data_IF_990916823730
#
_entry.id   IF_990916823730
#
_cell.length_a   1.000
_cell.length_b   1.000
_cell.length_c   1.000
_cell.angle_alpha   90.00
_cell.angle_beta   90.00
_cell.angle_gamma   90.00
#
_symmetry.space_group_name_H-M   'P 1'
#
loop_
_entity.id
_entity.type
_entity.pdbx_description
1 polymer ?
#
# COMPACT_ATOMS: atom_id res chain seq x y z
N UNK A 1 -11.96 34.41 19.15
CA UNK A 1 -11.23 32.74 18.93
C UNK A 1 -9.89 33.09 18.49
N UNK A 2 -8.63 33.04 19.10
CA UNK A 2 -7.73 33.22 18.83
C UNK A 2 -6.84 31.45 17.90
N UNK A 3 -7.49 31.33 16.77
CA UNK A 3 -6.72 30.40 16.19
C UNK A 3 -5.32 30.37 16.21
N UNK A 4 -4.55 29.75 17.18
CA UNK A 4 -3.11 29.26 17.32
C UNK A 4 -2.82 28.67 16.70
N UNK A 5 -2.04 29.19 15.56
CA UNK A 5 -1.10 28.45 14.43
C UNK A 5 -0.02 27.79 14.53
N UNK A 6 -0.67 26.14 14.46
CA UNK A 6 0.57 25.07 15.14
C UNK A 6 1.98 25.11 14.04
N UNK A 7 3.09 24.91 14.62
CA UNK A 7 4.40 25.26 13.93
C UNK A 7 4.44 24.08 13.05
N UNK A 8 4.41 24.80 11.70
CA UNK A 8 4.60 23.68 10.86
C UNK A 8 5.81 23.03 10.57
N UNK A 9 5.91 21.51 10.32
CA UNK A 9 6.84 20.88 10.53
C UNK A 9 8.07 21.23 8.88
N UNK A 10 9.22 21.19 8.84
CA UNK A 10 9.76 21.58 7.42
C UNK A 10 9.37 20.41 6.69
N UNK A 11 9.39 20.84 5.42
CA UNK A 11 9.82 20.15 3.93
C UNK A 11 10.78 19.56 3.62
N UNK A 12 11.17 18.06 3.70
CA UNK A 12 12.16 17.44 3.35
C UNK A 12 12.44 17.48 2.18
N UNK A 13 13.83 17.74 1.69
CA UNK A 13 13.88 17.00 0.38
C UNK A 13 14.41 15.76 -0.22
N UNK A 14 14.45 15.58 -1.42
CA UNK A 14 14.09 14.15 -2.36
C UNK A 14 15.38 13.25 -1.50
N UNK A 15 14.58 11.71 -1.05
CA UNK A 15 15.78 10.98 -0.60
C UNK A 15 16.89 10.43 -1.71
N UNK A 16 17.89 10.42 -1.48
CA UNK A 16 19.19 9.96 -2.10
C UNK A 16 19.64 8.62 -1.95
N UNK A 17 19.87 7.76 -3.38
CA UNK A 17 19.65 6.61 -3.56
C UNK A 17 21.33 5.77 -3.36
N UNK A 18 22.00 5.13 -2.12
CA UNK A 18 22.89 5.30 -1.89
C UNK A 18 23.43 4.04 -2.46
N UNK A 19 22.78 2.57 -2.27
CA UNK A 19 23.07 1.28 -2.66
C UNK A 19 22.08 0.34 -3.46
N UNK A 20 21.79 0.07 -4.23
CA UNK A 20 21.08 -1.35 -4.62
C UNK A 20 21.30 -2.39 -4.37
N UNK A 21 20.45 -4.05 -4.27
CA UNK A 21 20.91 -4.88 -4.63
C UNK A 21 19.50 -4.91 -5.45
N UNK A 22 19.62 -6.74 -5.47
CA UNK A 22 17.98 -7.34 -6.23
C UNK A 22 16.99 -7.29 -5.62
N UNK A 23 17.08 -7.24 -4.26
CA UNK A 23 15.77 -7.17 -3.38
C UNK A 23 16.07 -6.17 -2.28
N UNK A 24 16.60 -5.29 -2.57
CA UNK A 24 16.96 -3.84 -1.78
C UNK A 24 17.53 -2.77 -2.16
N UNK A 25 16.93 -1.65 -1.93
CA UNK A 25 17.68 -0.41 -1.99
C UNK A 25 17.94 0.55 -0.64
N UNK A 26 18.93 1.17 -0.79
CA UNK A 26 19.41 1.51 0.62
C UNK A 26 19.41 3.18 0.15
N UNK A 27 18.31 3.96 1.11
CA UNK A 27 18.33 5.34 0.96
C UNK A 27 18.81 6.36 1.75
N UNK A 28 19.43 7.27 1.40
CA UNK A 28 20.23 8.70 2.53
C UNK A 28 18.97 9.87 2.91
N UNK A 29 18.65 10.12 3.71
CA UNK A 29 17.55 10.93 4.08
C UNK A 29 18.93 11.92 4.74
N UNK A 30 18.94 13.22 3.77
CA UNK A 30 19.88 14.53 4.39
C UNK A 30 18.82 15.22 5.58
N UNK A 31 19.89 14.83 6.58
CA UNK A 31 18.85 15.86 8.07
C UNK A 31 18.95 17.44 8.01
N UNK A 32 17.84 17.88 8.67
CA UNK A 32 17.96 19.20 8.28
C UNK A 32 18.45 19.92 8.86
N UNK A 33 19.84 21.31 8.91
CA UNK A 33 20.88 21.45 9.65
C UNK A 33 20.19 22.40 11.37
N UNK A 34 19.08 22.02 11.56
CA UNK A 34 17.99 23.14 12.59
C UNK A 34 17.17 21.93 13.42
N UNK A 35 17.40 20.72 13.14
CA UNK A 35 16.19 19.85 13.88
C UNK A 35 16.77 18.84 14.83
N UNK A 36 15.97 18.95 16.14
CA UNK A 36 16.10 18.40 17.07
C UNK A 36 16.65 17.04 16.55
N UNK A 37 17.67 16.35 17.81
CA UNK A 37 18.22 15.21 17.85
C UNK A 37 17.22 13.60 17.71
N UNK A 38 15.71 13.67 17.90
CA UNK A 38 15.07 13.02 17.59
C UNK A 38 14.19 12.99 16.35
N UNK A 39 14.44 13.51 15.51
CA UNK A 39 13.04 13.52 14.02
C UNK A 39 13.15 12.25 13.81
N UNK A 40 11.95 11.66 14.05
CA UNK A 40 11.42 10.61 13.30
C UNK A 40 11.10 10.46 12.04
N UNK A 41 10.95 9.54 11.18
CA UNK A 41 10.68 9.92 9.58
C UNK A 41 10.56 8.28 8.91
N UNK A 42 9.15 8.78 8.73
CA UNK A 42 8.09 7.84 7.64
C UNK A 42 8.26 7.75 6.43
N UNK A 43 8.59 6.18 5.51
CA UNK A 43 8.77 6.58 4.55
C UNK A 43 8.08 5.65 3.54
N UNK A 44 7.55 6.09 2.61
CA UNK A 44 6.81 5.39 1.89
C UNK A 44 7.48 5.22 0.49
N UNK A 45 7.19 3.89 0.20
CA UNK A 45 7.99 3.03 -1.63
C UNK A 45 6.43 2.87 -2.24
N UNK A 46 6.93 3.32 -3.50
CA UNK A 46 5.74 2.56 -4.22
C UNK A 46 5.90 2.21 -5.92
N UNK A 47 5.55 0.66 -6.08
CA UNK A 47 5.49 0.64 -8.06
C UNK A 47 5.67 1.34 -8.87
N UNK A 48 6.42 1.68 -9.63
CA UNK A 48 6.46 2.38 -10.69
C UNK A 48 6.54 1.92 -12.17
N UNK A 49 5.67 1.25 -12.71
CA UNK A 49 5.85 0.97 -14.19
C UNK A 49 5.51 1.97 -15.73
N UNK A 50 6.21 1.70 -15.78
CA UNK A 50 6.47 2.90 -17.27
C UNK A 50 7.02 4.26 -17.15
N UNK A 51 6.79 4.77 -15.35
CA UNK A 51 7.07 6.32 -14.84
C UNK A 51 5.48 6.39 -14.78
N UNK A 52 4.42 5.91 -14.77
CA UNK A 52 3.00 5.67 -13.97
C UNK A 52 3.48 5.27 -12.22
N UNK A 53 3.39 6.15 -11.50
CA UNK A 53 3.21 5.87 -9.96
C UNK A 53 2.11 5.27 -9.40
N UNK A 54 1.95 3.46 -9.20
CA UNK A 54 0.47 3.20 -8.44
C UNK A 54 0.40 3.88 -7.16
N UNK A 55 -0.86 4.60 -6.90
CA UNK A 55 -1.10 4.95 -5.75
C UNK A 55 -1.23 4.12 -4.14
N UNK A 56 -1.08 2.75 -4.95
CA UNK A 56 -0.60 1.52 -3.62
C UNK A 56 0.96 1.50 -3.54
N UNK A 57 0.44 3.16 -1.73
CA UNK A 57 1.80 3.12 -1.23
C UNK A 57 2.09 1.85 -0.53
N UNK A 58 3.13 1.14 -0.16
CA UNK A 58 3.61 0.08 0.59
C UNK A 58 4.00 1.22 2.66
N UNK A 59 3.28 0.78 2.88
CA UNK A 59 3.63 1.78 4.46
C UNK A 59 4.86 1.31 4.62
N UNK A 60 5.56 2.28 5.19
CA UNK A 60 6.61 1.51 5.93
C UNK A 60 6.95 2.12 7.38
N UNK A 61 7.78 1.66 7.98
CA UNK A 61 8.17 1.81 9.44
C UNK A 61 9.07 3.39 9.86
N UNK A 62 8.40 3.54 10.75
CA UNK A 62 8.93 4.84 11.40
C UNK A 62 11.15 4.42 11.78
N UNK A 63 11.65 5.60 11.37
CA UNK A 63 13.02 5.31 11.28
C UNK A 63 13.37 7.02 12.15
N UNK A 64 14.84 6.37 12.72
CA UNK A 64 15.51 7.88 13.05
C UNK A 64 17.10 7.54 12.54
N UNK A 65 17.00 6.97 11.82
CA UNK A 65 18.74 7.09 11.09
C UNK A 65 18.46 7.66 9.91
N UNK A 66 19.73 8.30 9.60
CA UNK A 66 20.08 9.15 8.47
C UNK A 66 20.22 8.03 6.79
N UNK A 67 20.51 7.06 7.40
CA UNK A 67 20.70 5.40 6.00
C UNK A 67 19.34 4.89 6.51
N UNK A 68 18.73 4.06 5.60
CA UNK A 68 16.90 3.11 5.43
C UNK A 68 17.72 2.38 4.48
N UNK A 69 17.71 0.99 4.66
CA UNK A 69 17.68 -0.26 3.91
C UNK A 69 15.85 -0.06 3.67
N UNK A 70 15.83 -0.34 2.33
CA UNK A 70 14.38 -0.71 2.03
C UNK A 70 14.42 -2.15 1.77
N UNK A 71 14.11 -3.47 2.16
CA UNK A 71 14.40 -4.24 1.75
C UNK A 71 12.99 -5.40 1.36
N UNK A 72 12.88 -6.35 0.49
CA UNK A 72 11.84 -7.05 0.20
C UNK A 72 11.12 -6.79 -1.34
N UNK A 73 12.09 -5.89 -1.65
CA UNK A 73 11.80 -5.57 -3.29
C UNK A 73 12.04 -6.41 -4.26
N UNK A 74 11.20 -6.45 -5.11
CA UNK A 74 11.28 -7.84 -6.62
C UNK A 74 12.37 -7.38 -7.20
N UNK A 75 13.26 -8.17 -7.74
CA UNK A 75 14.37 -7.81 -8.57
C UNK A 75 13.54 -7.51 -9.96
N UNK A 76 14.54 -6.61 -10.50
CA UNK A 76 14.43 -6.38 -11.71
C UNK A 76 13.17 -5.27 -11.92
N UNK A 77 12.54 -4.36 -10.84
CA UNK A 77 11.43 -3.88 -10.49
C UNK A 77 11.93 -2.53 -10.10
N UNK A 78 11.19 -1.30 -10.93
CA UNK A 78 11.43 -0.06 -10.75
C UNK A 78 10.12 0.81 -9.79
N UNK A 79 11.10 1.42 -8.88
CA UNK A 79 10.63 1.94 -7.56
C UNK A 79 10.51 3.52 -7.40
N UNK A 80 9.30 3.98 -6.61
CA UNK A 80 9.71 5.41 -6.06
C UNK A 80 9.20 5.53 -4.56
N UNK A 81 10.26 6.95 -3.88
CA UNK A 81 10.02 6.82 -2.95
C UNK A 81 10.49 8.16 -1.95
N UNK A 82 9.22 8.44 -1.38
CA UNK A 82 9.42 9.58 -0.41
C UNK A 82 8.82 9.34 1.12
N UNK A 83 9.44 10.38 1.91
CA UNK A 83 10.09 10.42 3.04
C UNK A 83 8.84 11.45 3.68
N UNK A 84 8.58 12.15 5.07
CA UNK A 84 8.10 13.06 5.88
C UNK A 84 8.86 12.63 6.69
N UNK A 85 8.78 13.75 8.08
CA UNK A 85 9.11 13.88 9.29
C UNK A 85 7.96 13.69 9.96
N UNK A 86 7.58 12.66 11.43
CA UNK A 86 7.09 12.55 11.90
C UNK A 86 7.54 13.34 13.03
N UNK A 87 6.33 13.53 14.32
CA UNK A 87 6.79 13.88 15.31
C UNK A 87 5.76 13.00 16.43
N UNK A 88 5.62 12.18 16.88
CA UNK A 88 4.85 11.32 17.55
C UNK A 88 4.65 11.57 18.68
N UNK A 89 5.38 12.23 19.52
CA UNK A 89 4.78 13.09 20.60
C UNK A 89 3.98 13.52 20.57
N UNK A 90 4.19 14.97 19.51
CA UNK A 90 3.32 16.09 19.09
C UNK A 90 1.49 15.25 18.27
N UNK A 91 2.21 14.32 17.99
CA UNK A 91 1.15 13.50 16.73
C UNK A 91 0.90 14.90 15.56
N UNK A 92 2.11 15.23 15.24
CA UNK A 92 2.50 15.88 14.21
C UNK A 92 3.11 15.49 12.64
N UNK A 93 2.41 15.80 11.56
CA UNK A 93 3.28 15.50 10.61
C UNK A 93 3.31 16.18 9.40
N UNK A 94 5.10 16.11 9.21
CA UNK A 94 5.11 17.06 7.94
C UNK A 94 4.92 16.82 6.47
N UNK A 95 4.70 17.48 5.84
CA UNK A 95 4.23 17.52 4.30
C UNK A 95 5.52 15.95 3.91
N UNK A 96 5.10 15.66 2.78
CA UNK A 96 5.79 14.65 2.07
C UNK A 96 6.92 15.29 1.05
N UNK A 97 8.10 14.60 0.98
CA UNK A 97 8.96 14.85 0.28
C UNK A 97 8.60 14.57 -1.04
N UNK A 98 9.47 15.56 -2.31
CA UNK A 98 9.47 15.35 -3.34
C UNK A 98 9.86 13.72 -3.61
N UNK A 99 9.04 13.47 -4.58
CA UNK A 99 9.34 11.50 -5.26
C UNK A 99 11.18 11.79 -5.78
N UNK A 100 11.66 10.54 -5.37
CA UNK A 100 12.96 10.50 -5.99
C UNK A 100 12.81 9.49 -7.52
N UNK A 101 13.60 9.89 -8.41
CA UNK A 101 13.68 9.56 -9.19
C UNK A 101 13.56 7.72 -9.25
N UNK A 102 12.77 7.72 -10.64
CA UNK A 102 12.46 6.29 -10.84
C UNK A 102 13.66 5.49 -10.29
N UNK A 103 13.78 4.19 -9.84
CA UNK A 103 15.07 3.19 -9.32
C UNK A 103 14.51 2.00 -9.54
N UNK A 104 15.58 1.25 -10.31
CA UNK A 104 15.12 0.15 -10.90
C UNK A 104 16.24 -1.13 -9.84
N UNK A 105 15.69 -1.98 -9.31
CA UNK A 105 16.87 -2.83 -8.76
C UNK A 105 17.60 -3.61 -9.65
N UNK A 106 18.78 -4.17 -9.16
CA UNK A 106 19.34 -5.25 -9.95
C UNK A 106 18.36 -6.66 -10.36
N UNK A 107 18.66 -7.54 -11.46
CA UNK A 107 18.38 -8.65 -11.75
C UNK A 107 19.55 -9.67 -10.56
N UNK A 108 18.37 -10.54 -10.83
CA UNK A 108 19.82 -11.82 -9.52
C UNK A 108 20.69 -12.05 -10.41
N UNK A 109 20.96 -12.11 -11.64
CA UNK A 109 22.30 -11.98 -12.32
C UNK A 109 23.20 -11.36 -12.45
N UNK A 110 22.65 -9.76 -12.41
CA UNK A 110 23.57 -8.64 -12.26
C UNK A 110 24.26 -8.60 -10.68
N UNK A 111 23.25 -9.15 -9.83
CA UNK A 111 23.52 -8.81 -8.40
C UNK A 111 24.53 -10.40 -7.87
N UNK A 112 24.47 -11.47 -8.45
CA UNK A 112 25.18 -12.29 -8.58
C UNK A 112 26.32 -12.45 -8.90
N UNK A 113 26.65 -11.70 -10.62
CA UNK A 113 27.80 -11.25 -10.79
C UNK A 113 28.52 -10.12 -9.70
N UNK A 114 27.59 -9.03 -9.62
CA UNK A 114 28.36 -8.27 -8.35
C UNK A 114 28.74 -8.72 -6.68
N UNK A 115 28.29 -9.79 -6.43
CA UNK A 115 28.20 -9.99 -5.06
C UNK A 115 29.30 -11.11 -5.17
N UNK A 116 30.61 -11.25 -6.13
CA UNK A 116 31.46 -12.33 -6.11
C UNK A 116 31.69 -13.75 -6.25
N UNK A 117 30.65 -14.11 -6.12
CA UNK A 117 29.94 -15.70 -5.55
C UNK A 117 30.41 -16.99 -6.93
N UNK A 118 30.28 -16.04 -7.97
CA UNK A 118 30.73 -16.82 -9.06
C UNK A 118 31.88 -16.44 -9.40
N UNK A 119 32.40 -15.54 -9.49
CA UNK A 119 33.99 -15.31 -9.66
C UNK A 119 34.70 -15.90 -8.36
N UNK A 120 34.68 -16.00 -7.45
CA UNK A 120 35.34 -16.67 -6.23
C UNK A 120 35.23 -18.34 -6.82
N UNK A 121 33.81 -18.85 -7.37
CA UNK A 121 33.22 -20.51 -7.42
C UNK A 121 34.88 -20.83 -8.46
N UNK A 122 34.03 -20.17 -9.95
CA UNK A 122 35.15 -20.06 -11.24
C UNK A 122 36.76 -20.07 -10.66
N UNK A 123 37.17 -19.59 -9.67
CA UNK A 123 38.69 -19.14 -9.86
C UNK A 123 39.21 -20.34 -8.38
N UNK A 124 37.92 -20.89 -7.73
CA UNK A 124 38.79 -22.08 -6.70
C UNK A 124 38.63 -23.45 -7.69
N UNK A 125 37.44 -23.70 -8.75
CA UNK A 125 37.24 -24.66 -9.75
C UNK A 125 39.07 -24.37 -10.82
N UNK A 126 39.33 -23.25 -11.13
CA UNK A 126 40.64 -23.36 -12.02
C UNK A 126 41.91 -23.75 -11.39
N UNK A 127 42.09 -23.51 -9.76
CA UNK A 127 42.87 -23.97 -9.47
C UNK A 127 42.85 -25.44 -8.54
N UNK A 128 41.48 -25.97 -8.42
CA UNK A 128 41.42 -27.52 -8.04
C UNK A 128 42.14 -28.12 -10.08
N UNK A 129 41.39 -27.54 -10.96
CA UNK A 129 41.82 -28.24 -12.30
C UNK A 129 43.88 -28.58 -12.70
N UNK A 130 44.37 -26.97 -12.38
CA UNK A 130 45.97 -27.38 -12.33
C UNK A 130 46.90 -27.97 -11.03
N UNK A 131 45.87 -28.28 -10.49
CA UNK A 131 47.14 -29.02 -9.64
C UNK A 131 46.41 -30.56 -9.99
N UNK A 132 45.25 -31.20 -10.27
CA UNK A 132 44.95 -32.08 -10.78
C UNK A 132 46.03 -32.52 -12.05
N UNK A 133 45.97 -31.48 -12.87
CA UNK A 133 46.69 -31.88 -13.92
C UNK A 133 48.47 -31.66 -13.72
N UNK A 134 49.17 -30.61 -12.88
CA UNK A 134 50.09 -30.66 -12.07
C UNK A 134 50.62 -32.38 -11.36
N UNK A 135 49.62 -33.29 -11.07
CA UNK A 135 49.48 -34.48 -10.56
C UNK A 135 49.77 -35.05 -11.28
N UNK A 136 49.09 -35.44 -12.44
CA UNK A 136 49.39 -36.63 -13.96
C UNK A 136 50.71 -36.29 -14.16
N UNK A 137 51.17 -35.07 -14.09
CA UNK A 137 52.81 -34.55 -15.32
C UNK A 137 53.55 -35.09 -14.48
N UNK A 138 53.44 -35.28 -13.18
CA UNK A 138 54.83 -35.82 -11.99
C UNK A 138 54.51 -37.96 -12.21
N UNK A 139 53.58 -37.96 -12.27
CA UNK A 139 53.18 -39.67 -12.55
C UNK A 139 53.80 -40.35 -14.22
N UNK A 140 53.85 -39.52 -14.64
CA UNK A 140 54.28 -39.62 -16.54
C UNK A 140 55.64 -39.59 -16.59
N UNK A 141 56.35 -38.85 -15.72
CA UNK A 141 58.06 -38.43 -15.24
C UNK A 141 58.51 -39.89 -14.85
N UNK A 142 57.66 -39.94 -13.64
CA UNK A 142 58.11 -41.22 -12.87
C UNK A 142 58.38 -42.91 -13.53
N UNK A 143 57.36 -43.15 -14.39
CA UNK A 143 57.58 -44.11 -15.49
C UNK A 143 58.11 -44.12 -16.63
N UNK A 144 58.39 -42.79 -16.72
CA UNK A 144 59.69 -42.74 -17.85
C UNK A 144 61.18 -43.10 -17.52
N UNK A 145 61.64 -42.92 -16.13
CA UNK A 145 62.88 -42.87 -15.44
C UNK A 145 62.85 -44.80 -15.06
N UNK A 146 61.89 -45.56 -14.52
CA UNK A 146 61.89 -46.90 -14.34
C UNK A 146 61.99 -47.75 -15.84
N UNK A 147 61.68 -47.14 -17.21
CA UNK A 147 61.81 -48.28 -18.10
C UNK A 147 63.17 -47.69 -18.34
N UNK A 148 64.18 -47.11 -17.92
CA UNK A 148 65.90 -46.87 -18.63
C UNK A 148 66.29 -47.80 -17.77
N UNK A 149 66.10 -48.56 -16.83
CA UNK A 149 66.66 -49.12 -15.73
C UNK A 149 67.13 -50.46 -16.40
N UNK A 150 65.88 -51.10 -17.03
CA UNK A 150 65.38 -52.59 -16.45
C UNK A 150 66.04 -53.64 -18.37
N UNK A 151 66.96 -52.70 -18.77
CA UNK A 151 67.39 -53.66 -20.63
C UNK A 151 68.74 -54.17 -20.19
N UNK A 152 69.84 -54.31 -19.33
CA UNK A 152 71.21 -55.16 -18.85
C UNK A 152 71.26 -56.31 -18.32
N UNK A 153 70.98 -57.45 -18.66
CA UNK A 153 71.54 -58.81 -18.66
C UNK A 153 71.10 -59.57 -18.70
N UNK A 154 71.79 -60.72 -19.54
CA UNK A 154 71.95 -62.05 -19.43
C UNK A 154 71.77 -62.64 -20.80
N UNK A 155 73.24 -63.63 -21.01
CA UNK A 155 73.23 -64.57 -21.75
C UNK A 155 74.67 -65.61 -22.25
N UNK A 156 74.47 -66.73 -22.03
CA UNK A 156 75.18 -68.07 -22.35
C UNK A 156 75.81 -68.68 -21.36
N UNK A 157 76.22 -70.38 -21.30
CA UNK A 157 75.82 -71.30 -21.84
C UNK A 157 77.52 -71.91 -22.46
N UNK A 158 77.68 -72.80 -21.90
CA UNK A 158 78.70 -73.93 -22.76
C UNK A 158 78.75 -75.35 -22.16
N UNK A 159 79.49 -76.32 -22.88
CA UNK A 159 78.88 -78.06 -23.12
C UNK A 159 80.58 -78.42 -23.28
N UNK A 160 80.75 -79.90 -23.31
CA UNK A 160 81.41 -80.34 -23.91
C UNK A 160 82.43 -81.13 -23.02
N UNK A 161 83.04 -82.37 -22.95
CA UNK A 161 83.31 -83.54 -24.50
C UNK A 161 83.65 -84.67 -24.12
N UNK A 162 83.17 -85.56 -25.04
CA UNK A 162 84.02 -86.69 -25.21
C UNK A 162 83.48 -87.59 -25.94
N UNK A 163 84.66 -88.36 -27.31
CA UNK A 163 84.01 -88.54 -28.56
C UNK A 163 83.74 -90.11 -29.24
N UNK A 164 84.14 -91.08 -28.31
CA UNK A 164 84.06 -92.64 -29.10
C UNK A 164 83.83 -93.43 -27.84
N UNK A 165 83.38 -93.34 -26.55
CA UNK A 165 81.90 -93.49 -26.12
C UNK A 165 80.96 -93.20 -26.82
N UNK A 166 80.99 -92.05 -27.21
CA UNK A 166 79.80 -91.23 -27.67
C UNK A 166 79.12 -91.77 -29.16
N UNK A 167 79.91 -92.50 -29.80
CA UNK A 167 78.95 -93.47 -30.97
C UNK A 167 77.86 -94.06 -30.77
N UNK A 168 77.85 -94.90 -29.66
CA UNK A 168 77.49 -96.19 -29.33
C UNK A 168 76.74 -95.17 -27.49
N UNK A 169 77.10 -94.34 -27.29
CA UNK A 169 76.50 -92.81 -26.28
C UNK A 169 75.63 -92.36 -27.28
N UNK A 170 76.04 -91.67 -28.49
CA UNK A 170 75.43 -90.90 -29.15
C UNK A 170 73.77 -91.78 -29.50
N UNK A 171 74.13 -93.03 -30.35
CA UNK A 171 73.22 -93.63 -30.48
C UNK A 171 71.84 -93.86 -29.49
N UNK A 172 72.47 -94.14 -28.23
CA UNK A 172 71.82 -94.48 -27.31
C UNK A 172 71.17 -93.48 -26.75
N UNK A 173 71.90 -92.38 -26.51
CA UNK A 173 71.47 -90.86 -25.93
C UNK A 173 70.80 -89.95 -27.34
N UNK A 174 70.54 -90.25 -28.73
CA UNK A 174 69.92 -90.34 -29.76
C UNK A 174 68.80 -90.95 -29.98
N UNK A 175 68.36 -92.00 -29.30
CA UNK A 175 67.46 -92.83 -28.91
C UNK A 175 66.86 -92.10 -27.83
N UNK A 176 67.52 -92.04 -27.07
CA UNK A 176 66.64 -91.09 -25.44
C UNK A 176 66.20 -90.19 -25.84
N UNK A 177 67.43 -89.29 -26.78
CA UNK A 177 66.94 -87.57 -26.67
C UNK A 177 65.61 -87.73 -27.84
N UNK A 178 65.45 -88.87 -29.04
CA UNK A 178 64.27 -88.73 -29.87
C UNK A 178 63.38 -89.10 -28.90
N UNK A 179 63.02 -90.09 -27.50
CA UNK A 179 62.34 -90.29 -26.52
C UNK A 179 62.30 -89.23 -26.02
N UNK A 180 62.53 -88.46 -25.43
CA UNK A 180 62.72 -87.45 -24.62
C UNK A 180 62.30 -86.61 -25.18
N UNK A 181 62.28 -86.06 -26.89
CA UNK A 181 61.80 -85.31 -27.64
C UNK A 181 60.53 -86.16 -27.65
N UNK A 182 59.78 -86.87 -28.16
CA UNK A 182 58.22 -87.29 -28.15
C UNK A 182 57.75 -86.81 -26.86
N UNK A 183 58.45 -87.57 -25.53
CA UNK A 183 57.96 -87.10 -24.22
C UNK A 183 57.66 -85.48 -24.23
N UNK A 184 58.64 -84.46 -24.66
CA UNK A 184 58.80 -83.43 -24.72
C UNK A 184 57.53 -82.64 -25.69
N UNK A 185 57.32 -83.10 -27.08
CA UNK A 185 56.08 -83.04 -27.93
C UNK A 185 55.19 -83.37 -27.26
N UNK A 186 54.59 -84.23 -26.52
CA UNK A 186 53.43 -85.03 -25.92
C UNK A 186 53.27 -83.95 -24.94
N UNK A 187 53.90 -83.28 -23.71
CA UNK A 187 53.74 -82.56 -23.17
C UNK A 187 53.67 -81.11 -23.15
N UNK A 188 54.07 -80.79 -24.42
CA UNK A 188 53.83 -79.32 -25.08
C UNK A 188 52.47 -79.68 -25.65
N UNK A 189 52.09 -80.76 -26.17
CA UNK A 189 50.59 -81.01 -26.83
C UNK A 189 49.36 -80.50 -25.54
N UNK A 190 50.10 -81.05 -24.74
CA UNK A 190 49.56 -81.23 -23.28
C UNK A 190 49.30 -79.84 -22.91
N UNK A 191 50.26 -79.47 -22.75
CA UNK A 191 49.79 -77.60 -22.19
C UNK A 191 49.80 -76.74 -23.34
N UNK A 192 49.56 -76.89 -24.59
CA UNK A 192 48.56 -76.45 -25.34
C UNK A 192 47.34 -76.57 -25.54
N UNK A 193 46.97 -78.00 -25.14
CA UNK A 193 45.78 -78.01 -24.83
C UNK A 193 44.75 -77.75 -23.46
N UNK A 194 45.85 -77.69 -22.38
CA UNK A 194 45.70 -76.77 -21.41
C UNK A 194 45.88 -75.32 -21.55
N UNK A 195 46.46 -74.66 -22.09
CA UNK A 195 46.09 -73.26 -22.04
C UNK A 195 45.21 -72.96 -23.07
N UNK A 196 44.75 -73.46 -24.33
CA UNK A 196 43.44 -73.55 -25.15
C UNK A 196 42.28 -73.39 -24.01
N UNK A 197 42.14 -74.24 -22.77
CA UNK A 197 41.33 -74.43 -22.15
C UNK A 197 41.29 -73.47 -21.21
N UNK A 198 41.83 -72.94 -20.49
CA UNK A 198 42.36 -72.01 -19.83
C UNK A 198 42.18 -70.75 -20.48
N UNK A 199 42.64 -70.27 -21.97
CA UNK A 199 41.94 -68.96 -22.36
C UNK A 199 40.89 -69.50 -22.36
N UNK A 200 39.73 -70.19 -23.20
CA UNK A 200 38.34 -70.46 -23.19
C UNK A 200 37.73 -70.02 -21.87
N UNK A 201 38.13 -70.87 -20.61
CA UNK A 201 37.54 -70.83 -19.29
C UNK A 201 38.20 -68.64 -19.20
N UNK A 202 39.20 -68.47 -19.11
CA UNK A 202 39.60 -66.64 -18.87
C UNK A 202 38.22 -65.94 -19.80
N UNK A 203 38.15 -66.57 -21.05
CA UNK A 203 37.30 -65.57 -21.82
C UNK A 203 35.71 -65.98 -21.28
N UNK A 204 35.30 -67.11 -21.03
CA UNK A 204 33.83 -66.77 -20.49
C UNK A 204 33.90 -66.17 -19.05
N UNK A 205 34.81 -66.13 -17.99
CA UNK A 205 34.66 -65.64 -16.61
C UNK A 205 34.44 -63.90 -17.15
N UNK A 206 35.24 -63.44 -18.16
CA UNK A 206 35.74 -61.99 -18.31
C UNK A 206 33.75 -61.45 -19.00
N UNK A 207 33.20 -62.43 -20.03
CA UNK A 207 32.06 -61.95 -20.46
C UNK A 207 30.81 -62.45 -19.33
N UNK A 208 31.00 -62.96 -17.90
CA UNK A 208 30.08 -63.00 -16.88
C UNK A 208 30.37 -62.08 -16.17
N UNK A 209 31.63 -61.37 -15.98
CA UNK A 209 32.20 -60.09 -15.32
C UNK A 209 31.63 -58.99 -16.11
N UNK A 210 31.37 -58.85 -17.32
CA UNK A 210 30.73 -57.50 -17.86
C UNK A 210 29.06 -57.64 -18.35
N UNK A 211 28.61 -58.77 -18.26
CA UNK A 211 27.26 -59.39 -18.21
C UNK A 211 26.57 -59.01 -16.20
N UNK A 212 27.75 -59.16 -15.63
CA UNK A 212 27.17 -58.59 -13.88
C UNK A 212 27.06 -57.26 -14.02
N UNK A 213 28.45 -56.81 -14.51
CA UNK A 213 28.17 -55.33 -14.42
C UNK A 213 27.10 -54.31 -15.57
N UNK A 214 26.50 -54.59 -16.65
CA UNK A 214 25.70 -54.38 -17.26
C UNK A 214 24.51 -54.40 -16.29
N UNK A 215 24.01 -55.89 -15.97
CA UNK A 215 23.21 -55.83 -14.55
C UNK A 215 22.84 -55.14 -13.68
N UNK A 216 24.32 -54.55 -12.77
CA UNK A 216 24.36 -53.95 -11.61
C UNK A 216 24.09 -52.55 -12.30
N UNK A 217 24.81 -51.69 -13.29
CA UNK A 217 24.23 -50.67 -14.13
C UNK A 217 22.72 -50.59 -14.41
N UNK A 218 22.15 -51.09 -14.78
CA UNK A 218 20.59 -51.27 -15.00
C UNK A 218 19.75 -51.43 -13.70
N UNK A 219 19.84 -51.92 -12.81
CA UNK A 219 19.76 -51.67 -11.13
C UNK A 219 19.51 -50.64 -10.96
N UNK A 220 21.26 -49.90 -10.49
CA UNK A 220 21.30 -47.96 -10.48
C UNK A 220 20.54 -47.01 -11.36
N UNK A 221 20.19 -47.11 -12.56
CA UNK A 221 19.30 -46.80 -13.13
C UNK A 221 18.00 -46.79 -12.77
N UNK A 222 17.32 -47.79 -12.42
CA UNK A 222 15.87 -48.55 -12.14
C UNK A 222 15.84 -47.98 -10.86
N UNK A 223 16.68 -48.12 -9.68
CA UNK A 223 16.38 -47.62 -8.51
C UNK A 223 16.41 -45.57 -8.67
N UNK A 224 17.30 -45.31 -9.13
CA UNK A 224 17.34 -44.17 -9.62
C UNK A 224 15.67 -43.54 -9.74
N UNK A 225 15.20 -43.85 -10.96
CA UNK A 225 14.18 -43.84 -11.43
C UNK A 225 12.90 -43.93 -10.68
N UNK A 226 12.86 -44.83 -9.85
CA UNK A 226 12.02 -45.24 -8.57
C UNK A 226 12.38 -44.12 -7.30
N UNK A 227 13.11 -43.75 -7.11
CA UNK A 227 13.60 -42.43 -5.94
C UNK A 227 12.91 -41.15 -6.55
N UNK A 228 13.05 -40.57 -8.03
CA UNK A 228 12.61 -39.65 -8.94
C UNK A 228 11.56 -39.18 -8.91
N UNK A 229 10.75 -40.59 -9.13
CA UNK A 229 9.32 -41.15 -9.43
C UNK A 229 8.55 -40.80 -7.63
N UNK A 230 9.23 -41.62 -6.79
CA UNK A 230 8.81 -40.82 -5.52
C UNK A 230 8.31 -39.74 -5.31
N UNK A 231 9.75 -38.59 -5.30
CA UNK A 231 9.41 -38.02 -5.33
C UNK A 231 9.20 -36.68 -6.20
N UNK A 232 8.99 -37.08 -7.37
CA UNK A 232 7.40 -36.36 -7.58
C UNK A 232 6.37 -36.43 -7.11
N UNK A 233 5.88 -37.27 -6.93
CA UNK A 233 4.82 -38.13 -6.14
C UNK A 233 4.37 -37.17 -4.95
N UNK A 234 5.38 -37.25 -3.97
CA UNK A 234 5.57 -36.34 -3.16
C UNK A 234 5.73 -34.99 -2.97
N UNK A 235 6.03 -34.52 -4.38
CA UNK A 235 6.00 -32.85 -4.38
C UNK A 235 4.38 -32.52 -5.27
N UNK A 236 3.94 -33.75 -5.96
CA UNK A 236 2.71 -33.71 -6.25
C UNK A 236 1.36 -33.54 -4.99
N UNK A 237 1.35 -34.47 -4.20
CA UNK A 237 0.54 -34.41 -2.87
C UNK A 237 0.91 -33.36 -2.13
N UNK A 238 1.98 -32.64 -2.04
CA UNK A 238 2.52 -31.49 -1.31
C UNK A 238 1.72 -30.32 -2.02
N UNK A 239 1.65 -30.33 -3.60
CA UNK A 239 1.11 -29.13 -4.20
C UNK A 239 -0.62 -29.03 -4.33
N UNK A 240 -1.00 -30.44 -4.65
CA UNK A 240 -2.65 -31.26 -3.84
C UNK A 240 -2.97 -30.33 -3.01
N UNK A 241 -2.34 -30.37 -1.71
CA UNK A 241 -3.00 -30.01 -0.52
C UNK A 241 -2.70 -28.71 -0.12
N UNK A 242 -1.60 -28.01 -0.68
CA UNK A 242 -1.77 -26.75 -0.83
C UNK A 242 -2.85 -25.85 -1.70
N UNK A 243 -3.75 -26.66 -2.69
CA UNK A 243 -4.29 -25.80 -3.95
C UNK A 243 -5.23 -25.77 -3.06
N UNK A 244 -5.95 -27.11 -2.05
CA UNK A 244 -7.09 -27.18 -1.38
C UNK A 244 -7.02 -26.19 -0.76
N UNK A 245 -5.92 -25.78 0.66
CA UNK A 245 -5.39 -24.86 1.52
C UNK A 245 -6.04 -23.46 0.66
N UNK A 246 -5.56 -23.18 -0.20
CA UNK A 246 -5.56 -22.26 -1.00
C UNK A 246 -7.02 -21.97 -1.06
N UNK A 247 -7.91 -23.25 -1.71
CA UNK A 247 -9.83 -22.96 -2.13
C UNK A 247 -10.16 -22.73 -1.16
N UNK A 248 -9.84 -23.71 0.00
CA UNK A 248 -10.41 -23.09 0.92
C UNK A 248 -10.41 -21.91 1.98
N UNK A 249 -9.11 -21.41 1.76
CA UNK A 249 -8.70 -20.09 2.31
C UNK A 249 -10.15 -18.58 1.12
N UNK A 250 -9.62 -19.00 -0.05
CA UNK A 250 -10.79 -18.14 -1.03
C UNK A 250 -11.97 -18.94 -0.59
N UNK A 251 -12.51 -20.09 -0.52
CA UNK A 251 -14.15 -19.50 0.19
C UNK A 251 -14.87 -19.32 1.23
N UNK A 252 -13.45 -19.23 2.34
CA UNK A 252 -13.76 -18.60 3.21
C UNK A 252 -13.57 -16.96 3.06
N UNK A 253 -13.00 -16.33 2.35
CA UNK A 253 -12.81 -14.85 1.88
C UNK A 253 -14.23 -14.52 1.27
N UNK A 254 -15.12 -15.85 0.50
CA UNK A 254 -15.59 -15.23 -0.20
C UNK A 254 -17.31 -15.59 0.59
N UNK A 255 -17.21 -16.15 1.37
CA UNK A 255 -18.39 -15.99 2.75
C UNK A 255 -18.17 -14.80 3.13
N UNK A 256 -17.06 -13.83 3.48
CA UNK A 256 -16.85 -13.13 4.16
C UNK A 256 -17.35 -11.76 3.19
N UNK A 257 -16.94 -11.67 2.48
CA UNK A 257 -17.42 -10.52 0.96
C UNK A 257 -18.95 -10.56 1.21
N UNK A 258 -19.43 -11.74 0.85
CA UNK A 258 -21.27 -12.30 0.77
C UNK A 258 -21.70 -11.40 2.18
N UNK A 259 -21.18 -11.64 2.90
CA UNK A 259 -21.37 -10.98 4.26
C UNK A 259 -21.69 -9.92 4.52
N UNK A 260 -20.40 -9.25 4.09
CA UNK A 260 -20.33 -7.40 3.85
C UNK A 260 -21.37 -7.09 2.93
N UNK A 261 -21.16 -8.01 1.51
CA UNK A 261 -22.43 -7.01 0.13
C UNK A 261 -23.73 -7.46 1.04
N UNK A 262 -24.13 -8.50 1.85
CA UNK A 262 -26.02 -8.21 2.54
C UNK A 262 -25.80 -7.22 3.52
N UNK A 263 -24.69 -6.80 4.41
CA UNK A 263 -25.18 -6.14 5.63
C UNK A 263 -24.63 -4.49 4.76
N UNK A 264 -23.83 -4.64 3.79
CA UNK A 264 -23.82 -3.05 3.17
C UNK A 264 -25.23 -2.91 2.57
N UNK A 265 -26.09 -3.17 2.12
CA UNK A 265 -27.25 -3.64 1.14
C UNK A 265 -28.46 -3.18 1.99
N UNK A 266 -28.67 -3.98 3.09
CA UNK A 266 -29.45 -3.85 5.27
C UNK A 266 -28.89 -2.14 4.85
N UNK A 267 -27.63 -1.95 5.31
CA UNK A 267 -27.35 -0.12 5.70
C UNK A 267 -27.79 0.98 4.62
N UNK A 268 -27.71 0.27 3.36
CA UNK A 268 -28.39 1.33 2.22
C UNK A 268 -29.78 1.25 2.25
N UNK A 269 -30.51 0.06 2.31
CA UNK A 269 -32.04 0.47 2.69
C UNK A 269 -32.37 0.97 3.42
N UNK A 270 -31.45 1.03 4.93
CA UNK A 270 -31.98 1.49 5.72
C UNK A 270 -31.40 3.17 6.07
N UNK A 271 -30.54 3.37 5.25
CA UNK A 271 -30.64 5.18 4.88
C UNK A 271 -31.37 5.50 3.61
N UNK A 272 -31.77 5.06 3.08
CA UNK A 272 -33.32 5.50 2.60
C UNK A 272 -34.55 5.49 3.15
N UNK A 273 -34.81 4.69 3.71
CA UNK A 273 -36.20 4.43 4.42
C UNK A 273 -35.86 6.21 5.42
N UNK A 274 -34.50 6.80 5.94
CA UNK A 274 -34.09 7.59 7.19
C UNK A 274 -34.06 8.91 5.87
N UNK A 275 -33.34 8.86 4.96
CA UNK A 275 -33.67 9.63 3.98
C UNK A 275 -35.40 10.03 3.37
N UNK A 276 -36.49 9.15 3.31
CA UNK A 276 -37.56 9.55 2.88
C UNK A 276 -38.60 9.75 4.47
N UNK A 277 -37.90 9.40 5.18
CA UNK A 277 -38.71 10.19 6.54
C UNK A 277 -38.21 11.55 7.04
N UNK A 278 -36.86 11.77 6.93
CA UNK A 278 -36.64 12.86 6.76
C UNK A 278 -36.94 14.10 5.82
N UNK A 279 -37.48 13.66 4.60
CA UNK A 279 -38.08 13.93 3.75
C UNK A 279 -39.56 14.86 3.94
N UNK A 280 -40.59 13.49 4.04
CA UNK A 280 -41.67 13.67 5.20
C UNK A 280 -41.63 14.99 6.29
N UNK A 281 -40.92 14.67 7.39
CA UNK A 281 -40.60 16.02 7.94
C UNK A 281 -40.46 17.29 7.78
N UNK A 282 -39.72 17.65 6.81
CA UNK A 282 -38.90 18.66 6.15
C UNK A 282 -40.25 19.42 5.59
N UNK A 283 -41.07 18.33 4.85
CA UNK A 283 -42.15 18.60 4.37
C UNK A 283 -43.27 19.15 5.49
N UNK A 284 -43.39 18.48 5.98
CA UNK A 284 -44.57 18.77 7.45
C UNK A 284 -43.71 20.01 8.09
N UNK A 285 -42.90 20.45 8.29
CA UNK A 285 -42.31 21.63 8.92
C UNK A 285 -42.77 23.17 8.29
N UNK A 286 -42.23 22.49 6.58
CA UNK A 286 -42.31 23.60 5.77
C UNK A 286 -44.16 24.00 5.93
N UNK A 287 -44.56 23.28 5.87
CA UNK A 287 -46.23 23.56 5.80
C UNK A 287 -46.50 24.21 7.30
N UNK A 288 -46.30 23.36 8.44
CA UNK A 288 -46.55 24.13 9.60
C UNK A 288 -46.04 25.87 9.09
N UNK A 289 -44.44 26.52 8.98
CA UNK A 289 -43.96 27.57 8.87
C UNK A 289 -44.84 28.28 8.04
N UNK A 290 -45.37 27.56 6.93
CA UNK A 290 -46.52 28.19 5.85
C UNK A 290 -47.82 28.77 6.60
N UNK A 291 -48.20 28.06 6.99
CA UNK A 291 -49.87 27.80 7.51
C UNK A 291 -49.61 29.43 8.80
N UNK A 292 -48.51 29.38 9.39
CA UNK A 292 -48.20 30.16 10.89
C UNK A 292 -47.95 31.52 9.81
N UNK A 293 -47.19 31.44 8.59
CA UNK A 293 -46.79 33.23 7.73
C UNK A 293 -48.54 33.74 7.47
N UNK A 294 -48.96 32.76 6.73
CA UNK A 294 -50.63 32.86 7.01
C UNK A 294 -51.20 33.72 7.83
N UNK A 295 -51.33 32.95 8.71
CA UNK A 295 -52.22 33.16 9.98
C UNK A 295 -51.57 34.20 10.49
N UNK A 296 -50.34 34.89 10.25
CA UNK A 296 -49.67 36.11 11.08
C UNK A 296 -50.27 36.88 9.49
N UNK A 297 -50.18 36.66 8.40
CA UNK A 297 -50.71 37.85 7.78
C UNK A 297 -52.12 38.43 7.47
N UNK A 298 -53.12 37.27 7.85
CA UNK A 298 -54.31 37.46 8.21
C UNK A 298 -54.73 38.62 9.61
N UNK A 299 -53.58 38.17 11.20
CA UNK A 299 -54.14 38.71 11.43
C UNK A 299 -53.38 40.07 11.45
N UNK A 300 -52.01 40.53 10.58
CA UNK A 300 -51.48 41.87 10.17
C UNK A 300 -52.89 42.57 9.41
N UNK A 301 -53.30 42.09 8.77
CA UNK A 301 -54.76 42.47 7.86
C UNK A 301 -55.65 43.21 8.83
N UNK A 302 -56.02 42.20 9.85
CA UNK A 302 -57.26 42.43 10.54
C UNK A 302 -56.97 43.91 11.45
N UNK A 303 -55.21 43.96 12.04
CA UNK A 303 -55.24 44.84 12.80
C UNK A 303 -55.21 46.25 11.92
N UNK A 304 -54.76 46.26 10.92
CA UNK A 304 -54.52 46.89 10.12
C UNK A 304 -56.11 47.95 9.69
N UNK A 305 -56.85 46.93 9.06
CA UNK A 305 -58.39 47.30 8.98
C UNK A 305 -58.82 47.78 10.58
N UNK A 306 -58.82 47.22 11.98
CA UNK A 306 -59.16 47.74 13.08
C UNK A 306 -58.44 49.31 13.11
N UNK A 307 -57.33 49.37 12.55
CA UNK A 307 -56.83 50.90 13.00
C UNK A 307 -57.20 51.54 11.88
N UNK A 308 -57.49 51.48 10.82
CA UNK A 308 -58.15 52.65 9.34
C UNK A 308 -59.54 52.70 10.10
N UNK A 309 -60.31 51.79 10.73
CA UNK A 309 -61.69 52.39 10.89
C UNK A 309 -61.52 53.10 12.57
N UNK A 310 -60.87 53.11 13.60
CA UNK A 310 -59.99 53.83 14.38
C UNK A 310 -59.98 54.96 14.06
N UNK A 311 -58.81 55.27 13.08
CA UNK A 311 -58.58 56.22 12.09
C UNK A 311 -60.11 57.19 11.56
N UNK A 312 -60.96 56.52 11.01
CA UNK A 312 -61.76 57.11 10.35
C UNK A 312 -62.62 57.51 11.69
N UNK A 313 -62.69 56.83 12.61
CA UNK A 313 -64.17 57.54 13.56
C UNK A 313 -63.27 58.40 14.06
N UNK A 314 -61.72 58.61 14.13
CA UNK A 314 -61.37 59.72 15.12
C UNK A 314 -61.07 61.18 13.87
N UNK A 315 -61.04 60.91 12.81
CA UNK A 315 -61.65 61.74 11.36
C UNK A 315 -62.67 62.71 12.13
N UNK A 316 -63.76 61.63 11.78
CA UNK A 316 -65.34 62.01 12.19
C UNK A 316 -65.39 63.04 13.30
N UNK A 317 -64.84 62.48 14.41
CA UNK A 317 -65.06 63.17 16.40
C UNK A 317 -64.05 64.41 15.53
N UNK A 318 -62.87 64.55 15.11
CA UNK A 318 -62.46 65.73 14.90
C UNK A 318 -63.46 66.95 13.86
N UNK A 319 -63.97 66.44 13.09
CA UNK A 319 -64.65 66.77 12.13
C UNK A 319 -66.17 67.77 13.17
N UNK A 320 -66.56 66.81 13.84
CA UNK A 320 -67.62 67.16 14.57
C UNK A 320 -67.02 68.69 15.74
N UNK A 321 -65.81 68.26 15.97
CA UNK A 321 -65.29 68.57 17.26
C UNK A 321 -65.12 70.59 16.84
N UNK A 322 -64.07 70.16 15.17
CA UNK A 322 -64.20 71.47 14.61
C UNK A 322 -65.60 72.14 13.90
N UNK A 323 -66.76 71.78 14.09
CA UNK A 323 -67.74 71.90 13.33
C UNK A 323 -68.62 72.62 15.04
N UNK A 324 -68.51 71.86 16.23
CA UNK A 324 -68.87 72.47 17.12
C UNK A 324 -67.89 73.75 17.84
N UNK A 325 -66.82 74.43 17.70
CA UNK A 325 -65.58 75.00 17.47
C UNK A 325 -65.73 76.39 17.16
N UNK A 326 -66.69 76.25 15.60
CA UNK A 326 -67.19 76.93 15.23
C UNK A 326 -68.55 77.90 15.16
N UNK A 327 -69.79 76.67 15.90
CA UNK A 327 -70.59 76.81 16.48
C UNK A 327 -70.80 78.02 17.27
N UNK A 328 -69.68 77.36 18.83
CA UNK A 328 -69.13 78.35 19.78
C UNK A 328 -68.95 79.94 19.76
N UNK A 329 -67.98 79.67 18.78
CA UNK A 329 -67.43 81.03 18.12
C UNK A 329 -68.20 81.87 17.55
N UNK A 330 -69.12 81.48 16.68
CA UNK A 330 -70.73 82.07 16.34
C UNK A 330 -71.50 82.47 17.50
N UNK A 331 -71.36 81.57 18.14
CA UNK A 331 -72.74 82.23 19.81
C UNK A 331 -71.92 82.85 20.50
N UNK A 332 -70.58 82.86 20.64
CA UNK A 332 -69.71 84.05 20.96
C UNK A 332 -69.85 85.30 20.67
N UNK A 333 -69.76 85.62 19.43
CA UNK A 333 -69.72 86.55 18.62
C UNK A 333 -71.41 87.37 18.84
N UNK A 334 -72.25 86.34 18.47
CA UNK A 334 -73.69 86.47 18.46
C UNK A 334 -74.17 87.35 19.84
N UNK A 335 -73.59 86.54 21.15
CA UNK A 335 -73.70 86.65 22.42
C UNK A 335 -72.96 88.18 22.67
N UNK A 336 -71.53 88.67 22.55
CA UNK A 336 -71.14 89.71 21.91
C UNK A 336 -71.85 91.37 20.99
N UNK A 337 -72.62 90.87 20.26
CA UNK A 337 -73.24 91.81 19.94
C UNK A 337 -74.35 92.57 20.48
N UNK A 338 -75.43 91.09 20.84
CA UNK A 338 -76.16 91.38 21.61
C UNK A 338 -75.86 91.96 23.10
N UNK A 339 -74.87 91.51 23.55
CA UNK A 339 -74.56 92.73 24.87
C UNK A 339 -74.24 94.24 24.58
N UNK A 340 -73.51 93.96 22.81
CA UNK A 340 -73.01 95.79 22.72
C UNK A 340 -74.53 96.62 22.32
N UNK A 341 -75.72 95.88 21.91
CA UNK A 341 -76.90 96.73 21.46
C UNK A 341 -77.12 96.66 23.12
N UNK A 342 -77.51 95.82 24.01
CA UNK A 342 -77.85 96.37 25.63
C UNK A 342 -77.18 97.23 25.66
N UNK A 343 -75.92 97.45 25.58
CA UNK A 343 -75.11 98.59 26.19
C UNK A 343 -75.62 100.00 25.55
N UNK A 344 -75.81 99.46 24.13
CA UNK A 344 -76.49 100.78 23.44
C UNK A 344 -78.18 101.23 23.98
N UNK A 345 -78.77 100.58 23.84
CA UNK A 345 -79.97 100.56 24.60
C UNK A 345 -79.92 100.83 26.00
N UNK A 346 -79.24 100.73 27.32
CA UNK A 346 -79.17 100.96 28.07
C UNK A 346 -78.59 102.64 28.38
N UNK A 347 -77.84 103.02 27.60
CA UNK A 347 -76.86 104.08 27.24
C UNK A 347 -77.85 105.11 26.74
N UNK A 348 -79.26 105.05 26.36
CA UNK A 348 -79.99 105.79 25.56
C UNK A 348 -81.22 105.82 26.79
N UNK A 349 -81.23 104.32 26.93
CA UNK A 349 -82.66 104.86 28.02
C UNK A 349 -82.69 104.81 29.70
N UNK A 350 -81.52 104.68 30.02
CA UNK A 350 -80.31 105.61 31.69
C UNK A 350 -80.99 107.24 31.53
N UNK A 351 -80.03 107.29 30.89
CA UNK A 351 -80.20 108.77 30.79
C UNK A 351 -81.34 109.54 30.57
N UNK A 352 -82.86 109.03 30.39
CA UNK A 352 -84.56 108.96 30.21
C UNK A 352 -84.54 108.92 31.52
N UNK A 353 -84.40 107.60 31.66
CA UNK A 353 -84.88 107.24 33.45
C UNK A 353 -84.60 108.32 34.34
N UNK A 354 -83.07 108.59 33.98
CA UNK A 354 -82.88 109.55 35.14
C UNK A 354 -83.25 110.94 35.20
N UNK A 355 -83.99 111.25 34.20
CA UNK A 355 -84.58 112.59 33.74
C UNK A 355 -86.10 112.43 34.12
N UNK A 356 -86.05 111.10 34.02
CA UNK A 356 -87.73 110.93 34.63
C UNK A 356 -87.88 110.73 36.05
N UNK A 357 -86.92 110.38 36.85
CA UNK A 357 -86.92 110.26 37.98
C UNK A 357 -86.39 111.88 38.85
N UNK A 358 -85.49 112.20 38.09
CA UNK A 358 -85.48 113.90 38.38
C UNK A 358 -87.01 114.56 38.39
N UNK A 359 -87.32 114.74 37.29
CA UNK A 359 -88.90 115.26 36.80
C UNK A 359 -89.90 114.52 38.21
N UNK A 360 -89.97 113.21 38.18
CA UNK A 360 -90.89 112.68 39.50
C UNK A 360 -90.57 113.39 40.88
N UNK A 361 -89.00 113.37 41.21
CA UNK A 361 -88.90 114.22 42.18
C UNK A 361 -89.02 115.28 42.73
N UNK A 362 -89.04 116.27 41.49
CA UNK A 362 -89.53 117.60 41.43
C UNK A 362 -90.85 117.32 41.26
N UNK A 363 -91.46 117.22 40.91
CA UNK A 363 -93.22 116.97 41.08
C UNK A 363 -93.64 116.73 42.31
N UNK A 364 -93.08 115.39 43.33
CA UNK A 364 -93.03 115.36 44.82
C UNK A 364 -92.65 116.13 45.38
N UNK A 365 -91.41 116.77 45.13
CA UNK A 365 -91.57 118.20 45.57
C UNK A 365 -92.47 119.94 45.54
N UNK A 366 -93.29 119.87 44.86
CA UNK A 366 -94.27 120.24 44.14
C UNK A 366 -95.13 120.06 44.93
N UNK A 367 -95.83 118.89 45.04
CA UNK A 367 -96.98 118.06 45.66
C UNK A 367 -97.14 118.84 47.11
N UNK A 368 -96.06 118.32 47.73
CA UNK A 368 -95.29 118.67 49.14
C UNK A 368 -95.13 120.06 49.59
N UNK A 369 -95.28 121.03 48.74
CA UNK A 369 -95.09 122.75 49.05
C UNK A 369 -97.01 123.44 48.90
N UNK A 370 -98.18 122.06 48.28
CA UNK A 370 -99.20 122.99 48.67
C UNK A 370 -100.04 121.67 49.98
#
# INVERSE_FOLDING_TARGET
MQFTVMPELPSLLAPEIVAKTDQSITLRVKQLPNGNEEAQYKLQASYSEHGYVYYSWIDSVTFSSTLFPVKGLKPNTTYVFRVRVVDEIKCQCGEWSPLTPNTRTFTEEEDAKRSGTVFEHALKLEREQKSILKGQISKLTDILEERKVARESENRVQQHEDMLASRRIIDSRLSKLQQELSMQTIALQTVKSQRAADELMISELLNEQEKLRAAQIEQQGQVQYELEMQTLRERLEMNEEALRKHQEQVNASHEQIMKYEASLEAKKSEITQKEEEVERIMADCNRMVQEQADLAHVKQLEVEDALLEAKTSLEQQLDINTYLRDEVSRLREENHHLKNQIEEVDSEIVPKLVRLEDENEQLRAQLCRR
#
